data_IF_985621961344
#
_entry.id   IF_985621961344
#
_cell.length_a   1.000
_cell.length_b   1.000
_cell.length_c   1.000
_cell.angle_alpha   90.00
_cell.angle_beta   90.00
_cell.angle_gamma   90.00
#
_symmetry.space_group_name_H-M   'P 1'
#
loop_
_entity.id
_entity.type
_entity.pdbx_description
1 polymer ?
#
# COMPACT_ATOMS: atom_id res chain seq x y z
N UNK A 1 -27.65 -5.82 -5.47
CA UNK A 1 -26.56 -4.83 -5.54
C UNK A 1 -25.47 -6.48 -5.08
N UNK A 2 -24.41 -6.19 -5.87
CA UNK A 2 -23.38 -7.27 -5.92
C UNK A 2 -22.35 -6.66 -4.89
N UNK A 3 -22.24 -7.11 -4.04
CA UNK A 3 -20.84 -6.64 -2.86
C UNK A 3 -19.64 -6.64 -3.45
N UNK A 4 -18.58 -6.16 -3.61
CA UNK A 4 -17.58 -6.26 -4.49
C UNK A 4 -16.84 -7.06 -3.34
N UNK A 5 -16.12 -7.85 -3.63
CA UNK A 5 -15.48 -8.66 -3.12
C UNK A 5 -13.83 -7.90 -2.09
N UNK A 6 -13.75 -8.25 -1.09
CA UNK A 6 -12.75 -7.47 0.04
C UNK A 6 -11.46 -7.26 -0.78
N UNK A 7 -10.40 -6.63 -0.78
CA UNK A 7 -9.27 -6.33 -1.67
C UNK A 7 -8.08 -5.65 -1.02
N UNK A 8 -7.29 -6.20 -0.84
CA UNK A 8 -6.09 -5.49 -0.09
C UNK A 8 -5.23 -4.88 -1.30
N UNK A 9 -4.31 -3.83 -0.78
CA UNK A 9 -3.78 -3.04 -1.38
C UNK A 9 -2.69 -2.83 0.07
N UNK A 10 -1.30 -3.73 -0.60
CA UNK A 10 -0.07 -3.06 0.15
C UNK A 10 0.73 -2.35 -0.47
N UNK A 11 1.40 -1.30 -0.08
CA UNK A 11 2.39 -0.53 -0.94
C UNK A 11 3.51 -0.43 0.23
N UNK A 12 4.93 -0.17 -0.52
CA UNK A 12 5.91 -0.17 -0.27
C UNK A 12 7.44 0.40 -0.98
N UNK A 13 8.41 0.43 -0.71
CA UNK A 13 9.90 0.69 -1.32
C UNK A 13 10.79 -0.41 -1.04
N UNK A 14 12.04 -0.49 -1.89
CA UNK A 14 12.68 -1.44 -1.61
C UNK A 14 13.17 -1.51 -0.40
N UNK A 15 12.76 -0.87 0.76
CA UNK A 15 13.40 -0.89 1.97
C UNK A 15 11.87 -2.24 2.60
N UNK A 16 11.09 -1.93 2.08
CA UNK A 16 9.78 -2.89 3.20
C UNK A 16 10.02 -4.00 2.52
N UNK A 17 10.90 -4.68 1.37
CA UNK A 17 10.66 -5.98 0.89
C UNK A 17 10.38 -6.75 1.60
N UNK A 18 11.18 -6.87 3.03
CA UNK A 18 11.18 -7.94 3.94
C UNK A 18 9.93 -7.98 4.62
N UNK A 19 9.44 -6.79 4.89
CA UNK A 19 7.99 -6.74 6.10
C UNK A 19 7.19 -7.13 5.02
N UNK A 20 6.99 -7.06 3.63
CA UNK A 20 6.33 -6.83 3.00
C UNK A 20 5.75 -8.73 2.99
N UNK A 21 7.24 -9.34 3.01
CA UNK A 21 6.96 -10.71 2.54
C UNK A 21 6.05 -11.49 3.84
N UNK A 22 6.66 -10.58 5.06
CA UNK A 22 6.23 -11.26 6.47
C UNK A 22 4.65 -10.51 6.60
N UNK A 23 4.49 -10.03 6.23
CA UNK A 23 2.54 -9.80 5.87
C UNK A 23 1.94 -10.22 4.98
N UNK A 24 2.54 -10.40 3.48
CA UNK A 24 1.88 -11.45 2.45
C UNK A 24 1.61 -13.04 3.81
N UNK A 25 3.03 -13.29 4.01
CA UNK A 25 2.62 -15.02 4.36
C UNK A 25 1.85 -15.22 5.78
N UNK A 26 1.28 -13.91 5.67
CA UNK A 26 0.24 -13.98 6.62
C UNK A 26 -1.35 -13.76 6.01
N UNK A 27 -1.38 -13.73 4.85
CA UNK A 27 -2.63 -13.65 3.92
C UNK A 27 -3.31 -14.96 3.89
N UNK A 28 -4.69 -14.89 3.99
CA UNK A 28 -5.10 -16.30 3.16
C UNK A 28 -4.94 -16.26 1.47
N UNK A 29 -5.10 -17.58 1.49
CA UNK A 29 -4.77 -18.26 -0.03
C UNK A 29 -6.04 -17.55 -1.14
N UNK A 30 -6.83 -17.14 -0.54
CA UNK A 30 -7.87 -16.52 -1.30
C UNK A 30 -7.77 -14.86 -1.24
N UNK A 31 -6.71 -14.05 -0.95
CA UNK A 31 -6.58 -12.89 -0.47
C UNK A 31 -6.39 -12.59 -1.72
N UNK A 32 -7.33 -11.35 -2.60
CA UNK A 32 -7.63 -10.82 -3.71
C UNK A 32 -6.71 -8.88 -3.69
N UNK A 33 -6.23 -8.71 -4.42
CA UNK A 33 -5.33 -7.08 -4.35
C UNK A 33 -4.20 -6.87 -5.05
N UNK A 34 -3.37 -5.90 -4.65
CA UNK A 34 -2.43 -5.19 -6.01
C UNK A 34 -1.71 -4.78 -3.63
N UNK A 35 0.11 -5.75 -4.73
CA UNK A 35 1.25 -5.67 -4.09
C UNK A 35 2.19 -3.99 -4.82
N UNK A 36 1.93 -3.00 -4.58
CA UNK A 36 2.89 -1.98 -5.05
C UNK A 36 3.95 -1.71 -4.69
N UNK A 37 5.13 -1.58 -5.76
CA UNK A 37 6.35 -1.44 -4.91
C UNK A 37 6.76 0.04 -5.51
N UNK A 38 7.44 0.82 -5.11
CA UNK A 38 7.75 1.92 -5.62
C UNK A 38 9.78 1.53 -5.92
N UNK A 39 10.35 1.51 -7.05
CA UNK A 39 11.34 1.00 -6.91
C UNK A 39 12.46 1.86 -8.15
N UNK A 40 13.89 2.20 -7.90
CA UNK A 40 14.40 2.68 -9.12
C UNK A 40 14.56 1.99 -9.97
N UNK A 41 14.51 0.52 -10.12
CA UNK A 41 13.95 -0.37 -11.34
C UNK A 41 13.18 -0.88 -10.98
N UNK A 42 12.39 -0.88 -12.61
CA UNK A 42 11.11 -1.67 -12.42
C UNK A 42 11.14 -3.12 -11.90
N UNK A 43 12.21 -3.70 -12.15
CA UNK A 43 12.55 -5.36 -11.54
C UNK A 43 12.18 -5.31 -10.14
N UNK A 44 11.03 -6.63 -10.16
CA UNK A 44 10.65 -6.26 -9.01
C UNK A 44 11.50 -7.34 -8.28
N UNK A 45 11.74 -7.42 -6.59
CA UNK A 45 12.49 -8.45 -6.17
C UNK A 45 11.29 -9.66 -5.59
N UNK A 46 11.64 -10.89 -5.92
CA UNK A 46 11.05 -12.02 -5.61
C UNK A 46 10.31 -12.21 -4.29
N UNK A 47 9.01 -11.52 -4.34
CA UNK A 47 8.04 -11.73 -2.99
C UNK A 47 6.83 -12.93 -3.12
N UNK A 48 6.89 -13.73 -2.60
CA UNK A 48 5.57 -14.75 -2.28
C UNK A 48 4.71 -14.41 -1.92
N UNK A 49 3.79 -14.38 -2.87
CA UNK A 49 2.07 -13.31 -2.37
C UNK A 49 0.65 -14.99 -3.12
N UNK A 50 -0.25 -14.62 -2.45
CA UNK A 50 -1.11 -15.26 -2.78
C UNK A 50 -1.51 -15.15 -4.11
N UNK A 51 -2.60 -15.82 -5.37
CA UNK A 51 -2.02 -16.04 -6.45
C UNK A 51 -3.08 -15.06 -6.82
N UNK A 52 -4.16 -14.09 -5.79
CA UNK A 52 -5.24 -13.41 -6.02
C UNK A 52 -4.61 -11.55 -6.13
N UNK A 53 -3.25 -11.61 -5.34
CA UNK A 53 -2.30 -10.28 -4.98
C UNK A 53 -1.27 -10.04 -6.49
N UNK A 54 -1.92 -9.52 -7.51
CA UNK A 54 -1.06 -8.86 -7.84
C UNK A 54 0.20 -7.87 -7.67
N UNK A 55 1.30 -8.24 -7.72
CA UNK A 55 2.41 -7.53 -7.86
C UNK A 55 2.95 -6.90 -9.30
N UNK A 56 3.29 -5.22 -8.59
CA UNK A 56 3.32 -4.59 -9.79
C UNK A 56 4.36 -3.14 -9.29
N UNK A 57 5.39 -3.03 -9.90
CA UNK A 57 6.78 -2.02 -9.85
C UNK A 57 5.81 -0.82 -10.06
N UNK A 58 6.42 0.15 -9.62
CA UNK A 58 5.64 1.41 -10.14
C UNK A 58 7.01 2.31 -9.80
N UNK A 59 7.99 2.77 -11.29
CA UNK A 59 9.16 2.99 -11.18
C UNK A 59 9.27 4.55 -10.70
N UNK A 60 10.03 4.30 -10.04
CA UNK A 60 10.85 5.85 -9.26
C UNK A 60 11.49 6.84 -10.96
N UNK A 61 11.12 7.88 -11.42
CA UNK A 61 11.79 8.57 -12.23
C UNK A 61 13.02 9.09 -11.86
N UNK A 62 14.17 9.21 -12.75
CA UNK A 62 14.96 9.27 -12.57
C UNK A 62 15.63 10.85 -11.84
N UNK A 63 16.08 11.08 -10.56
CA UNK A 63 15.76 12.29 -9.74
C UNK A 63 14.19 12.51 -8.68
N UNK A 64 13.41 11.50 -9.12
CA UNK A 64 12.14 12.07 -8.36
C UNK A 64 12.57 11.45 -6.77
N UNK A 65 11.88 12.13 -6.01
CA UNK A 65 11.72 11.64 -4.86
C UNK A 65 11.52 10.57 -4.61
N UNK A 66 11.56 9.36 -3.56
CA UNK A 66 10.56 8.79 -3.10
C UNK A 66 9.36 9.03 -2.43
N UNK A 67 8.31 8.25 -2.71
CA UNK A 67 7.15 8.44 -2.28
C UNK A 67 5.97 9.04 -2.92
N UNK A 68 6.60 9.51 -3.75
CA UNK A 68 5.89 10.46 -4.91
C UNK A 68 4.88 9.24 -6.15
N UNK A 69 5.03 8.27 -6.96
CA UNK A 69 4.64 7.33 -7.19
C UNK A 69 3.74 6.42 -6.35
N UNK A 70 4.22 6.34 -4.94
CA UNK A 70 3.53 5.78 -3.80
C UNK A 70 2.13 6.14 -3.81
N UNK A 71 2.19 7.71 -3.52
CA UNK A 71 1.26 8.63 -2.80
C UNK A 71 -0.07 8.51 -3.93
N UNK A 72 0.39 8.48 -5.26
CA UNK A 72 -0.36 8.83 -6.57
C UNK A 72 -0.75 7.45 -6.83
N UNK A 73 -0.37 6.31 -6.57
CA UNK A 73 -0.91 4.85 -6.39
C UNK A 73 -2.17 4.51 -5.84
N UNK A 74 -1.48 4.92 -4.34
CA UNK A 74 -2.60 4.93 -3.12
C UNK A 74 -3.85 5.75 -3.37
N UNK A 75 -3.67 6.95 -3.86
CA UNK A 75 -5.09 7.98 -3.82
C UNK A 75 -5.94 7.43 -5.11
N UNK A 76 -5.52 6.90 -6.21
CA UNK A 76 -5.99 6.43 -7.19
C UNK A 76 -6.67 4.70 -6.84
N UNK A 77 -5.80 4.09 -6.18
CA UNK A 77 -6.58 3.04 -5.70
C UNK A 77 -7.74 3.10 -5.10
N UNK A 78 -7.24 3.97 -3.80
CA UNK A 78 -8.77 4.48 -3.03
C UNK A 78 -9.99 5.12 -3.41
N UNK A 79 -9.72 5.87 -4.40
CA UNK A 79 -10.85 6.43 -5.24
C UNK A 79 -11.52 5.70 -6.09
N UNK A 80 -10.88 4.70 -6.57
CA UNK A 80 -11.73 3.73 -7.02
C UNK A 80 -12.33 2.21 -6.34
N UNK A 81 -11.46 2.53 -5.15
CA UNK A 81 -12.02 1.48 -4.31
C UNK A 81 -12.82 1.19 -3.12
N UNK A 82 -12.68 2.64 -2.44
CA UNK A 82 -13.00 2.66 -0.90
C UNK A 82 -13.97 3.64 -1.25
N UNK A 83 -14.05 4.85 -2.33
CA UNK A 83 -14.65 6.26 -1.95
C UNK A 83 -15.93 6.35 -3.29
N UNK A 84 -15.99 5.18 -3.90
CA UNK A 84 -16.87 4.93 -5.35
C UNK A 84 -17.74 4.90 -4.89
N UNK A 85 -19.21 4.75 -5.36
CA UNK A 85 -20.48 5.39 -4.76
C UNK A 85 -20.99 4.12 -4.20
N UNK A 86 -20.29 2.59 -4.42
CA UNK A 86 -20.69 0.79 -4.56
C UNK A 86 -19.73 0.74 -3.23
N UNK A 87 -18.78 1.27 -2.78
CA UNK A 87 -17.76 0.28 -2.05
C UNK A 87 -17.82 0.83 -0.49
N UNK A 88 -18.41 -0.19 0.26
CA UNK A 88 -18.21 -0.16 2.03
C UNK A 88 -16.72 0.19 2.37
N UNK A 89 -16.27 1.23 2.81
CA UNK A 89 -14.91 1.01 3.24
C UNK A 89 -14.56 -0.16 4.17
N UNK A 90 -15.75 -1.00 5.10
CA UNK A 90 -15.65 -2.30 5.66
C UNK A 90 -15.56 -3.51 4.72
N UNK A 91 -14.07 -4.01 4.89
CA UNK A 91 -13.73 -4.80 4.13
C UNK A 91 -12.45 -4.74 3.53
N UNK A 92 -11.64 -3.73 2.87
CA UNK A 92 -10.38 -3.56 2.31
C UNK A 92 -9.50 -3.32 3.55
N UNK A 93 -7.90 -3.45 3.00
CA UNK A 93 -7.11 -3.53 4.16
C UNK A 93 -6.01 -3.06 3.50
N UNK A 94 -5.39 -1.82 3.77
CA UNK A 94 -4.26 -1.01 3.37
C UNK A 94 -3.28 -0.86 4.45
N UNK A 95 -2.46 -1.75 3.65
CA UNK A 95 -1.25 -1.64 4.60
C UNK A 95 -0.23 -0.48 3.46
N UNK A 96 0.52 0.29 4.08
CA UNK A 96 1.39 1.12 3.69
C UNK A 96 2.29 1.49 4.25
N UNK A 97 3.53 0.81 3.45
CA UNK A 97 5.12 0.80 4.01
C UNK A 97 5.44 2.22 3.92
N UNK A 98 7.02 2.13 3.79
CA UNK A 98 7.97 3.58 3.84
C UNK A 98 7.71 4.62 5.17
N UNK A 99 7.86 4.03 5.85
CA UNK A 99 7.87 4.59 7.19
C UNK A 99 8.93 5.60 7.40
N UNK A 100 8.11 6.81 7.67
CA UNK A 100 9.45 8.24 7.96
C UNK A 100 9.62 8.67 6.45
N UNK A 101 8.81 8.18 5.43
CA UNK A 101 9.03 9.02 4.32
C UNK A 101 7.84 10.42 4.12
N UNK A 102 8.40 11.39 3.79
CA UNK A 102 8.09 12.70 4.74
C UNK A 102 6.56 12.56 3.47
N UNK A 103 6.71 12.62 2.19
CA UNK A 103 5.94 12.54 1.18
C UNK A 103 4.46 11.21 1.69
N UNK A 104 4.47 10.33 2.12
CA UNK A 104 4.06 9.17 2.55
C UNK A 104 3.79 9.51 3.88
N UNK A 105 4.18 9.86 4.58
CA UNK A 105 3.56 10.32 6.62
C UNK A 105 2.38 11.68 5.89
N UNK A 106 3.04 12.42 4.84
CA UNK A 106 1.90 13.90 5.31
C UNK A 106 0.44 13.66 4.22
N UNK A 107 0.70 12.47 3.26
CA UNK A 107 -0.63 11.82 2.75
C UNK A 107 -1.38 11.26 3.30
N UNK A 108 -0.69 10.01 4.03
CA UNK A 108 -1.32 9.54 4.87
C UNK A 108 -2.21 10.48 6.41
N UNK A 109 -1.54 11.15 6.88
CA UNK A 109 -2.32 12.13 7.77
C UNK A 109 -3.33 13.20 6.88
N UNK A 110 -3.07 13.60 6.04
CA UNK A 110 -3.72 14.31 4.83
C UNK A 110 -5.53 13.18 4.79
N UNK A 111 -4.85 12.42 4.37
CA UNK A 111 -5.98 11.02 4.02
C UNK A 111 -7.10 10.46 5.29
N UNK A 112 -5.80 10.39 6.13
CA UNK A 112 -7.17 10.59 7.44
C UNK A 112 -8.03 11.48 8.28
N UNK A 113 -7.68 12.68 8.19
CA UNK A 113 -7.92 13.80 8.27
C UNK A 113 -9.47 14.20 7.64
N UNK A 114 -9.52 13.31 6.53
CA UNK A 114 -10.72 13.84 5.40
C UNK A 114 -11.82 12.65 5.53
N UNK A 115 -11.09 11.61 5.27
CA UNK A 115 -11.69 10.16 5.58
C UNK A 115 -11.44 9.37 7.02
N UNK A 116 -12.04 10.08 8.57
CA UNK A 116 -11.27 9.11 9.69
C UNK A 116 -11.85 7.56 9.48
N UNK A 117 -12.91 6.80 8.69
CA UNK A 117 -13.08 6.20 8.18
C UNK A 117 -12.77 5.18 8.18
N UNK A 118 -11.28 5.55 6.88
CA UNK A 118 -10.20 4.63 6.56
C UNK A 118 -9.10 4.28 7.40
N UNK A 119 -8.99 2.37 7.02
CA UNK A 119 -7.86 2.16 8.17
C UNK A 119 -7.07 2.03 7.46
N UNK A 120 -5.79 2.36 7.58
CA UNK A 120 -4.05 2.30 7.30
C UNK A 120 -3.37 1.01 8.54
N UNK A 121 -3.00 0.93 7.80
CA UNK A 121 -2.16 -0.12 8.43
C UNK A 121 -0.40 0.66 8.18
N UNK A 122 0.17 0.69 9.54
CA UNK A 122 1.44 1.21 9.08
C UNK A 122 2.43 0.79 9.92
N UNK A 123 3.60 0.56 9.39
CA UNK A 123 5.02 0.08 10.17
C UNK A 123 5.34 0.77 11.54
N UNK A 124 5.06 0.40 12.32
CA UNK A 124 6.08 1.07 13.46
C UNK A 124 7.05 1.64 13.63
N UNK A 125 7.99 2.80 13.07
CA UNK A 125 9.13 3.05 13.61
C UNK A 125 9.52 2.78 14.81
N UNK A 126 9.78 1.55 15.65
CA UNK A 126 10.15 2.15 16.87
C UNK A 126 11.94 3.03 16.59
N UNK A 127 12.12 4.58 17.30
CA UNK A 127 12.96 5.37 17.74
C UNK A 127 14.32 4.14 18.20
N UNK A 128 15.26 4.47 17.67
CA UNK A 128 16.33 4.05 17.85
C UNK A 128 16.84 4.54 18.68
N UNK A 129 17.26 4.23 20.30
CA UNK A 129 17.68 5.17 21.28
C UNK A 129 18.72 5.60 20.06
N UNK A 130 18.60 7.03 20.85
CA UNK A 130 20.14 8.05 20.84
C UNK A 130 21.26 7.36 21.63
#
# INVERSE_FOLDING_TARGET
>A
MIARTPRHLLIGDEQDVSLLRMVLASFPEDAVGELLLELPNPECPPIPAPDGIALRPLPRAVGAPPGVRACMALGAWIDEWVLDEHASAKGHAIFVGMAGNPFVERWCEAMLGHHPQLHLHRPWRASAPQ
#
